data_IF_634838485531
#
_entry.id   IF_634838485531
#
_cell.length_a   1.000
_cell.length_b   1.000
_cell.length_c   1.000
_cell.angle_alpha   90.00
_cell.angle_beta   90.00
_cell.angle_gamma   90.00
#
_symmetry.space_group_name_H-M   'P 1'
#
loop_
_entity.id
_entity.type
_entity.pdbx_description
1 polymer ?
2 non-polymer ?
3 water ?
#
# COMPACT_ATOMS: atom_id res chain seq x y z
N UNK A 31 20.17 6.62 -6.97
CA UNK A 31 19.84 7.23 -5.69
C UNK A 31 18.55 6.63 -5.18
N UNK A 32 18.21 6.98 -3.95
CA UNK A 32 17.01 6.41 -3.33
C UNK A 32 15.74 7.08 -3.85
N UNK A 33 15.83 8.37 -4.20
CA UNK A 33 14.65 9.08 -4.70
C UNK A 33 14.22 8.56 -6.06
N UNK A 34 15.19 8.24 -6.91
CA UNK A 34 14.88 7.68 -8.22
C UNK A 34 14.36 6.26 -8.10
N UNK A 35 14.86 5.51 -7.13
CA UNK A 35 14.37 4.14 -6.96
C UNK A 35 12.93 4.16 -6.47
N UNK A 36 12.60 5.11 -5.59
CA UNK A 36 11.24 5.25 -5.12
C UNK A 36 10.29 5.64 -6.25
N UNK A 37 10.66 6.64 -7.05
CA UNK A 37 9.80 7.05 -8.15
C UNK A 37 9.56 5.90 -9.11
N UNK A 38 10.59 5.10 -9.39
CA UNK A 38 10.41 3.93 -10.24
C UNK A 38 9.41 2.96 -9.62
N UNK A 39 9.57 2.67 -8.33
CA UNK A 39 8.66 1.74 -7.66
C UNK A 39 7.24 2.30 -7.58
N UNK A 40 7.12 3.60 -7.29
CA UNK A 40 5.83 4.29 -7.31
C UNK A 40 5.09 4.07 -8.62
N UNK A 41 5.79 4.24 -9.74
CA UNK A 41 5.13 4.09 -11.03
C UNK A 41 4.75 2.64 -11.29
N UNK A 42 5.57 1.71 -10.82
CA UNK A 42 5.26 0.29 -10.97
C UNK A 42 3.97 -0.06 -10.23
N UNK A 43 3.77 0.51 -9.05
CA UNK A 43 2.58 0.21 -8.27
C UNK A 43 1.34 0.85 -8.88
N UNK A 44 1.50 1.92 -9.66
CA UNK A 44 0.38 2.56 -10.34
C UNK A 44 0.20 2.04 -11.76
N UNK A 45 0.93 0.99 -12.14
CA UNK A 45 0.90 0.58 -13.54
C UNK A 45 -0.39 -0.17 -13.83
N UNK A 46 -0.73 -0.22 -15.12
CA UNK A 46 -1.94 -0.91 -15.51
C UNK A 46 -1.78 -2.44 -15.52
N UNK A 47 -0.58 -2.97 -15.32
CA UNK A 47 -0.32 -4.41 -15.38
C UNK A 47 0.05 -4.95 -14.01
N UNK A 48 -0.41 -6.17 -13.71
CA UNK A 48 -0.22 -6.74 -12.37
C UNK A 48 1.19 -7.26 -12.13
N UNK A 49 1.94 -7.55 -13.19
CA UNK A 49 3.33 -7.92 -13.01
C UNK A 49 4.12 -6.75 -12.46
N UNK A 50 3.89 -5.56 -12.99
CA UNK A 50 4.55 -4.36 -12.50
C UNK A 50 4.18 -4.06 -11.06
N UNK A 51 2.89 -4.17 -10.72
CA UNK A 51 2.45 -3.88 -9.36
C UNK A 51 3.22 -4.74 -8.37
N UNK A 52 3.32 -6.03 -8.66
CA UNK A 52 4.02 -6.95 -7.76
C UNK A 52 5.52 -6.64 -7.71
N UNK A 53 6.12 -6.27 -8.84
CA UNK A 53 7.52 -5.86 -8.80
C UNK A 53 7.69 -4.64 -7.91
N UNK A 54 6.88 -3.60 -8.14
CA UNK A 54 6.99 -2.38 -7.35
C UNK A 54 6.89 -2.62 -5.85
N UNK A 55 5.99 -3.53 -5.45
CA UNK A 55 5.87 -3.92 -4.04
C UNK A 55 7.19 -4.47 -3.52
N UNK A 56 7.82 -5.34 -4.30
CA UNK A 56 9.10 -5.91 -3.88
C UNK A 56 10.13 -4.81 -3.70
N UNK A 57 10.28 -3.94 -4.70
CA UNK A 57 11.22 -2.83 -4.59
C UNK A 57 10.90 -1.94 -3.40
N UNK A 58 9.62 -1.72 -3.11
CA UNK A 58 9.27 -0.91 -1.96
C UNK A 58 9.71 -1.56 -0.65
N UNK A 59 9.56 -2.88 -0.54
CA UNK A 59 10.00 -3.54 0.68
C UNK A 59 11.52 -3.45 0.83
N UNK A 60 12.24 -3.42 -0.29
CA UNK A 60 13.70 -3.29 -0.23
C UNK A 60 14.10 -1.92 0.28
N UNK A 61 13.39 -0.87 -0.18
CA UNK A 61 13.72 0.50 0.19
C UNK A 61 13.46 0.76 1.67
N UNK A 62 12.59 -0.04 2.29
CA UNK A 62 11.99 0.34 3.57
C UNK A 62 13.03 0.44 4.68
N UNK A 63 13.94 -0.54 4.87
CA UNK A 63 14.96 -0.38 5.94
C UNK A 63 15.92 0.77 5.72
N UNK A 64 16.15 1.19 4.48
CA UNK A 64 17.08 2.27 4.19
C UNK A 64 16.43 3.64 4.35
N UNK A 65 15.17 3.69 4.78
CA UNK A 65 14.42 4.92 4.73
C UNK A 65 14.44 5.73 6.01
N UNK A 66 14.36 7.05 5.85
CA UNK A 66 14.12 7.92 6.99
C UNK A 66 12.71 7.70 7.51
N UNK A 67 12.43 8.28 8.69
CA UNK A 67 11.08 8.27 9.26
C UNK A 67 10.04 8.60 8.20
N UNK A 68 10.20 9.76 7.55
CA UNK A 68 9.20 10.19 6.60
C UNK A 68 9.16 9.27 5.39
N UNK A 69 10.33 8.85 4.90
CA UNK A 69 10.34 7.97 3.73
C UNK A 69 9.58 6.69 3.99
N UNK A 70 9.83 6.04 5.13
CA UNK A 70 9.16 4.76 5.42
C UNK A 70 7.64 4.92 5.39
N UNK A 71 7.16 6.02 5.97
CA UNK A 71 5.72 6.25 6.03
C UNK A 71 5.14 6.34 4.63
N UNK A 72 5.89 6.96 3.71
CA UNK A 72 5.50 6.97 2.30
C UNK A 72 5.52 5.57 1.72
N UNK A 73 6.62 4.84 1.91
CA UNK A 73 6.72 3.48 1.37
C UNK A 73 5.54 2.63 1.82
N UNK A 74 5.17 2.76 3.09
CA UNK A 74 4.11 1.92 3.63
C UNK A 74 2.77 2.24 2.97
N UNK A 75 2.48 3.54 2.76
CA UNK A 75 1.24 3.93 2.09
C UNK A 75 1.13 3.27 0.72
N UNK A 76 2.22 3.28 -0.05
CA UNK A 76 2.12 2.73 -1.39
C UNK A 76 2.17 1.20 -1.37
N UNK A 77 2.70 0.62 -0.30
CA UNK A 77 2.61 -0.82 -0.13
C UNK A 77 1.17 -1.25 0.10
N UNK A 78 0.43 -0.46 0.89
CA UNK A 78 -0.99 -0.73 1.07
C UNK A 78 -1.76 -0.49 -0.22
N UNK A 79 -1.43 0.56 -0.95
CA UNK A 79 -2.07 0.81 -2.24
C UNK A 79 -1.82 -0.38 -3.17
N UNK A 80 -0.55 -0.74 -3.38
CA UNK A 80 -0.24 -1.83 -4.28
C UNK A 80 -0.94 -3.12 -3.90
N UNK A 81 -0.93 -3.47 -2.61
CA UNK A 81 -1.63 -4.68 -2.21
C UNK A 81 -3.14 -4.56 -2.44
N UNK A 82 -3.72 -3.40 -2.17
CA UNK A 82 -5.14 -3.21 -2.47
C UNK A 82 -5.45 -3.47 -3.95
N UNK A 83 -4.65 -2.90 -4.85
CA UNK A 83 -4.89 -3.10 -6.28
C UNK A 83 -4.73 -4.55 -6.69
N UNK A 84 -4.00 -5.34 -5.90
CA UNK A 84 -3.84 -6.77 -6.17
C UNK A 84 -4.90 -7.62 -5.47
N UNK A 85 -5.84 -7.00 -4.76
CA UNK A 85 -6.86 -7.69 -3.98
C UNK A 85 -6.26 -8.43 -2.80
N UNK A 86 -5.07 -8.06 -2.37
CA UNK A 86 -4.50 -8.62 -1.16
C UNK A 86 -4.88 -7.71 0.00
N UNK A 87 -6.17 -7.75 0.33
CA UNK A 87 -6.75 -6.75 1.22
C UNK A 87 -6.29 -6.92 2.65
N UNK A 88 -6.00 -8.15 3.10
CA UNK A 88 -5.52 -8.30 4.47
C UNK A 88 -4.12 -7.71 4.63
N UNK A 89 -3.24 -7.88 3.65
CA UNK A 89 -1.92 -7.25 3.74
C UNK A 89 -2.06 -5.73 3.69
N UNK A 90 -2.82 -5.22 2.72
CA UNK A 90 -3.10 -3.80 2.64
C UNK A 90 -3.60 -3.26 3.97
N UNK A 91 -4.55 -3.93 4.59
CA UNK A 91 -5.07 -3.48 5.89
C UNK A 91 -3.99 -3.49 6.95
N UNK A 92 -3.14 -4.53 6.99
CA UNK A 92 -2.06 -4.56 7.98
C UNK A 92 -1.19 -3.31 7.90
N UNK A 93 -0.78 -2.94 6.68
CA UNK A 93 0.07 -1.76 6.50
C UNK A 93 -0.65 -0.47 6.88
N UNK A 94 -1.89 -0.30 6.45
CA UNK A 94 -2.55 0.99 6.66
C UNK A 94 -2.88 1.19 8.14
N UNK A 95 -3.18 0.12 8.87
CA UNK A 95 -3.44 0.22 10.31
C UNK A 95 -2.18 0.60 11.07
N UNK A 96 -1.02 0.14 10.61
CA UNK A 96 0.21 0.57 11.25
C UNK A 96 0.50 2.03 10.99
N UNK A 97 0.41 2.43 9.72
CA UNK A 97 0.57 3.82 9.34
C UNK A 97 -0.28 4.73 10.21
N UNK A 98 -1.54 4.36 10.42
CA UNK A 98 -2.46 5.16 11.21
C UNK A 98 -2.06 5.20 12.68
N UNK A 99 -1.38 4.18 13.18
CA UNK A 99 -0.89 4.26 14.55
C UNK A 99 0.33 5.18 14.66
N UNK A 100 1.12 5.27 13.59
CA UNK A 100 2.27 6.16 13.56
C UNK A 100 1.86 7.59 13.24
N UNK A 101 1.04 7.78 12.20
CA UNK A 101 0.52 9.09 11.81
C UNK A 101 -1.00 9.13 11.90
N UNK A 102 -1.56 9.25 13.10
CA UNK A 102 -3.03 9.24 13.24
C UNK A 102 -3.74 10.38 12.54
N UNK A 103 -3.07 11.49 12.25
CA UNK A 103 -3.75 12.59 11.56
C UNK A 103 -3.66 12.49 10.04
N UNK A 104 -3.08 11.41 9.51
CA UNK A 104 -2.90 11.24 8.06
C UNK A 104 -4.26 10.95 7.44
N UNK A 105 -4.82 11.94 6.76
CA UNK A 105 -6.16 11.76 6.20
C UNK A 105 -6.15 10.86 4.97
N UNK A 106 -5.04 10.86 4.23
CA UNK A 106 -4.94 9.97 3.08
C UNK A 106 -4.96 8.52 3.52
N UNK A 107 -4.28 8.23 4.64
CA UNK A 107 -4.30 6.88 5.20
C UNK A 107 -5.68 6.52 5.72
N UNK A 108 -6.39 7.49 6.31
CA UNK A 108 -7.75 7.22 6.75
C UNK A 108 -8.64 6.85 5.57
N UNK A 109 -8.50 7.55 4.45
CA UNK A 109 -9.30 7.26 3.28
C UNK A 109 -9.00 5.87 2.74
N UNK A 110 -7.72 5.52 2.64
CA UNK A 110 -7.33 4.21 2.11
C UNK A 110 -7.85 3.07 2.99
N UNK A 111 -7.79 3.23 4.31
CA UNK A 111 -8.41 2.25 5.20
C UNK A 111 -9.90 2.11 4.92
N UNK A 112 -10.58 3.24 4.74
CA UNK A 112 -12.01 3.19 4.44
C UNK A 112 -12.27 2.37 3.20
N UNK A 113 -11.46 2.57 2.17
CA UNK A 113 -11.62 1.81 0.92
C UNK A 113 -11.34 0.33 1.14
N UNK A 114 -10.27 0.00 1.85
CA UNK A 114 -9.95 -1.40 2.11
C UNK A 114 -11.10 -2.07 2.85
N UNK A 115 -11.62 -1.43 3.90
CA UNK A 115 -12.78 -1.92 4.64
C UNK A 115 -13.96 -2.20 3.72
N UNK A 116 -14.33 -1.22 2.89
CA UNK A 116 -15.45 -1.41 1.96
C UNK A 116 -15.22 -2.61 1.05
N UNK A 117 -14.02 -2.73 0.49
CA UNK A 117 -13.73 -3.84 -0.41
C UNK A 117 -13.89 -5.19 0.28
N UNK A 118 -13.27 -5.36 1.45
CA UNK A 118 -13.35 -6.62 2.19
C UNK A 118 -14.79 -6.94 2.60
N UNK A 119 -15.53 -5.91 3.03
CA UNK A 119 -16.94 -6.12 3.36
C UNK A 119 -17.70 -6.70 2.17
N UNK A 120 -17.46 -6.16 0.97
CA UNK A 120 -18.24 -6.61 -0.18
C UNK A 120 -17.77 -7.98 -0.65
N UNK A 121 -16.48 -8.24 -0.54
CA UNK A 121 -15.92 -9.53 -0.91
C UNK A 121 -16.53 -10.64 -0.06
N UNK A 122 -16.69 -10.37 1.24
CA UNK A 122 -17.34 -11.33 2.13
C UNK A 122 -18.79 -11.59 1.74
N UNK A 123 -19.53 -10.55 1.38
CA UNK A 123 -20.89 -10.75 0.90
C UNK A 123 -20.92 -11.60 -0.37
N UNK A 124 -20.05 -11.31 -1.34
CA UNK A 124 -20.07 -12.05 -2.59
C UNK A 124 -19.70 -13.52 -2.37
N UNK A 125 -18.87 -13.79 -1.35
CA UNK A 125 -18.43 -15.16 -1.10
C UNK A 125 -19.59 -16.09 -0.82
N UNK A 126 -20.67 -15.58 -0.24
CA UNK A 126 -21.79 -16.44 0.11
C UNK A 126 -23.02 -16.01 -0.67
N UNK A 127 -22.81 -15.38 -1.81
CA UNK A 127 -23.93 -14.93 -2.58
C UNK A 127 -24.29 -16.02 -3.58
X LIG B 1 10.87 1.99 -17.50
X LIG B 1 9.78 1.20 -17.85
X LIG B 1 8.50 1.61 -17.52
X LIG B 1 8.18 7.05 -16.43
X LIG B 1 12.43 5.43 -14.10
X LIG B 1 8.30 2.82 -16.86
X LIG B 1 7.94 5.58 -16.11
X LIG B 1 6.88 7.86 -16.38
X LIG B 1 5.54 7.19 -14.43
X LIG B 1 12.05 6.13 -12.97
X LIG B 1 5.31 7.39 -12.96
X LIG B 1 7.15 9.06 -14.26
X LIG B 1 10.70 6.40 -12.79
X LIG B 1 9.75 5.98 -13.72
X LIG B 1 10.14 5.29 -14.87
X LIG B 1 11.49 5.01 -15.04
X LIG B 1 10.68 3.20 -16.82
X LIG B 1 9.39 3.62 -16.51
X LIG B 1 9.18 4.84 -15.83
X LIG B 1 6.48 7.98 -14.99
X LIG B 1 4.93 6.34 -15.06
X LIG B 1 12.02 4.17 -16.40
#
# INVERSE_FOLDING_TARGET
MEAVLNELVSVEDLLKFEKKFQSEKAAGSVSKSDQFEYAWCLVRSKYNDDIRKGIVLLEELLPKGSKEEQRDYVFYLAVGNYRLKEYEKALKYVRGLLQTEPQNNQAKELERLIDKAMKKDGLLEVLFQ
A1AHL C11 C12 C13 C16 C1 C14 C15 C17 C19 C2 C20 C22 C3 C4 C5 C6 C8 C9 N1 N2 O1 S1
#
